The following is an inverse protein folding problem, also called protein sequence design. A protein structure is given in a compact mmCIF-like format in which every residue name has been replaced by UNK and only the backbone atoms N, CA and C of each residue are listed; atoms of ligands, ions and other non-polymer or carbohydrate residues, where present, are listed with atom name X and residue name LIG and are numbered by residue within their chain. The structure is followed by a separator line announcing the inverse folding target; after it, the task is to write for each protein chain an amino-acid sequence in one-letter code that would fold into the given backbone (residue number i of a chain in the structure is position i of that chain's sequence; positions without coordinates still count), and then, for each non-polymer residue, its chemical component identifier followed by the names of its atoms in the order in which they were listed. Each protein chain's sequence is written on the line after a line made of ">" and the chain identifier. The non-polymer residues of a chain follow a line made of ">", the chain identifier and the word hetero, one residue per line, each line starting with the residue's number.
data_IF_654167549870
#
_entry.id   IF_654167549870
#
_cell.length_a   1.000
_cell.length_b   1.000
_cell.length_c   1.000
_cell.angle_alpha   90.00
_cell.angle_beta   90.00
_cell.angle_gamma   90.00
#
_symmetry.space_group_name_H-M   'P 1'
#
loop_
_entity.id
_entity.type
_entity.pdbx_description
1 polymer ?
#
# COMPACT_ATOMS: atom_id res chain seq x y z
N UNK A 1 49.16 -1.22 44.88
CA UNK A 1 48.43 -1.97 43.80
C UNK A 1 47.29 -1.45 43.75
N UNK A 2 46.70 -1.22 42.66
CA UNK A 2 44.89 -0.45 42.85
C UNK A 2 43.94 -1.70 42.65
N UNK A 3 43.52 -1.91 43.53
CA UNK A 3 42.24 -2.63 44.30
C UNK A 3 41.03 -2.18 43.68
N UNK A 4 41.05 -1.00 43.71
CA UNK A 4 39.81 0.19 43.36
C UNK A 4 39.36 -0.11 41.65
N UNK A 5 40.44 -0.07 41.23
CA UNK A 5 40.32 -0.06 39.82
C UNK A 5 39.95 -1.15 38.94
N UNK A 6 40.58 -2.46 39.65
CA UNK A 6 40.25 -3.89 39.01
C UNK A 6 39.02 -4.03 39.42
N UNK A 7 38.35 -3.65 40.50
CA UNK A 7 36.98 -3.86 40.84
C UNK A 7 35.60 -2.98 39.67
N UNK A 8 35.90 -2.13 39.50
CA UNK A 8 35.43 -1.14 38.76
C UNK A 8 35.62 -1.75 37.35
N UNK A 9 36.56 -2.20 36.56
CA UNK A 9 36.42 -2.86 35.61
C UNK A 9 36.23 -4.42 35.52
N UNK A 10 35.86 -5.05 36.36
CA UNK A 10 35.34 -6.23 36.48
C UNK A 10 33.67 -5.75 36.57
N UNK A 11 33.15 -5.26 37.25
CA UNK A 11 31.63 -4.44 36.96
C UNK A 11 31.48 -4.16 35.51
N UNK A 12 32.09 -3.49 34.85
CA UNK A 12 32.17 -2.75 33.18
C UNK A 12 32.02 -4.48 32.34
N UNK A 13 32.99 -5.18 32.33
CA UNK A 13 33.01 -6.44 32.00
C UNK A 13 31.95 -7.55 32.29
N UNK A 14 31.15 -7.51 33.30
CA UNK A 14 30.30 -8.20 33.94
C UNK A 14 29.17 -7.39 32.85
N UNK A 15 28.73 -5.97 32.84
CA UNK A 15 27.51 -5.55 32.17
C UNK A 15 27.25 -5.84 30.45
N UNK A 16 29.00 -5.65 29.98
CA UNK A 16 28.89 -5.72 28.58
C UNK A 16 28.88 -7.39 28.57
N UNK A 17 29.37 -8.43 29.33
CA UNK A 17 28.97 -9.58 28.83
C UNK A 17 27.28 -10.31 29.16
N UNK A 18 27.04 -9.49 29.98
CA UNK A 18 24.89 -9.46 29.95
C UNK A 18 24.45 -8.94 29.00
N UNK A 19 24.93 -8.05 28.63
CA UNK A 19 24.09 -7.14 26.94
C UNK A 19 24.68 -8.20 25.81
N UNK A 20 25.81 -8.41 26.05
CA UNK A 20 26.30 -9.36 24.33
C UNK A 20 25.41 -10.83 24.40
N UNK A 21 25.01 -11.28 26.31
CA UNK A 21 24.63 -12.76 26.02
C UNK A 21 22.96 -12.62 25.88
N UNK A 22 22.56 -11.30 25.75
CA UNK A 22 20.84 -11.20 25.76
C UNK A 22 21.37 -11.03 23.68
N UNK A 23 22.10 -10.54 23.25
CA UNK A 23 21.94 -10.08 22.09
C UNK A 23 22.55 -11.26 20.88
N UNK A 24 22.82 -12.62 21.78
CA UNK A 24 23.29 -13.91 21.04
C UNK A 24 22.06 -14.49 21.39
N UNK A 25 21.34 -14.99 22.15
CA UNK A 25 20.18 -15.79 22.27
C UNK A 25 18.96 -15.47 21.58
N UNK A 26 18.80 -16.07 20.52
CA UNK A 26 17.36 -15.75 19.53
C UNK A 26 16.21 -15.71 20.70
N UNK A 27 15.43 -14.66 21.00
CA UNK A 27 13.78 -14.37 21.69
C UNK A 27 12.93 -15.55 20.56
N UNK A 28 12.88 -16.90 21.10
CA UNK A 28 11.54 -17.51 20.67
C UNK A 28 10.55 -17.29 20.73
N UNK A 29 9.32 -16.21 20.59
CA UNK A 29 8.15 -16.36 21.14
C UNK A 29 6.83 -17.46 19.95
N UNK A 30 7.06 -18.09 21.00
CA UNK A 30 5.72 -19.51 20.10
C UNK A 30 4.51 -18.65 20.19
N UNK A 31 4.15 -18.23 19.12
CA UNK A 31 2.21 -17.51 19.09
C UNK A 31 1.45 -19.27 19.05
N UNK A 32 0.86 -19.52 19.99
CA UNK A 32 0.22 -20.29 20.19
C UNK A 32 -0.88 -20.44 19.58
N UNK A 33 -1.40 -20.76 18.26
CA UNK A 33 -2.00 -21.25 17.00
C UNK A 33 -2.90 -22.11 17.51
N UNK A 34 -4.14 -21.98 17.67
CA UNK A 34 -5.39 -22.86 18.28
C UNK A 34 -5.88 -23.51 17.21
N UNK A 35 -5.26 -24.73 16.24
CA UNK A 35 -5.72 -25.39 15.48
C UNK A 35 -7.28 -26.05 15.73
N UNK A 36 -8.21 -25.67 15.10
CA UNK A 36 -9.42 -26.33 15.58
C UNK A 36 -9.67 -27.49 14.75
N UNK A 37 -9.62 -28.56 15.13
CA UNK A 37 -9.22 -29.90 14.11
C UNK A 37 -11.00 -29.68 13.02
N UNK A 38 -10.76 -30.02 11.61
CA UNK A 38 -12.07 -29.71 10.90
C UNK A 38 -13.32 -30.86 11.07
N UNK A 39 -13.46 -31.54 12.38
CA UNK A 39 -13.85 -32.40 12.83
C UNK A 39 -14.86 -32.08 13.95
N UNK A 40 -14.59 -31.41 14.52
CA UNK A 40 -15.39 -30.35 15.77
C UNK A 40 -15.97 -29.27 15.03
N UNK A 41 -16.70 -29.23 14.04
CA UNK A 41 -17.03 -28.36 13.54
C UNK A 41 -18.71 -28.59 13.26
N UNK A 42 -18.64 -29.73 13.58
CA UNK A 42 -19.98 -30.07 13.35
C UNK A 42 -20.98 -30.93 15.40
N UNK A 43 -20.33 -30.24 15.73
CA UNK A 43 -20.76 -30.06 17.41
C UNK A 43 -20.92 -28.63 17.75
N UNK A 44 -20.91 -27.90 16.94
CA UNK A 44 -21.55 -26.20 17.62
C UNK A 44 -23.18 -25.85 17.06
N UNK A 45 -23.24 -26.27 18.23
CA UNK A 45 -24.52 -26.16 19.04
C UNK A 45 -25.52 -25.03 18.03
N UNK A 46 -26.73 -24.98 17.29
CA UNK A 46 -26.75 -24.09 16.68
C UNK A 46 -27.43 -22.95 17.25
N UNK A 47 -27.50 -22.88 18.54
CA UNK A 47 -28.11 -21.99 19.12
C UNK A 47 -27.00 -20.53 19.49
N UNK A 48 -25.46 -21.19 19.24
CA UNK A 48 -24.84 -20.03 19.81
C UNK A 48 -24.57 -19.53 18.59
N UNK A 49 -25.20 -19.68 17.50
CA UNK A 49 -25.15 -19.17 15.72
C UNK A 49 -25.82 -17.58 16.08
N UNK A 50 -26.58 -17.12 17.30
CA UNK A 50 -27.70 -16.03 17.22
C UNK A 50 -27.10 -14.90 17.61
N UNK A 51 -25.61 -14.66 17.61
CA UNK A 51 -25.14 -12.74 17.17
C UNK A 51 -25.31 -12.99 16.04
N UNK A 52 -26.66 -12.01 15.57
CA UNK A 52 -26.59 -11.09 14.21
C UNK A 52 -25.24 -10.74 14.44
N UNK A 53 -24.86 -10.86 13.55
CA UNK A 53 -23.65 -9.81 12.59
C UNK A 53 -23.95 -8.28 12.70
N UNK A 54 -24.55 -7.62 13.54
CA UNK A 54 -24.68 -6.42 13.44
C UNK A 54 -23.39 -5.54 12.51
N UNK A 55 -23.62 -5.51 11.44
CA UNK A 55 -22.75 -4.64 10.51
C UNK A 55 -23.42 -3.34 10.74
N UNK A 56 -22.03 -3.07 11.87
CA UNK A 56 -21.50 -2.19 12.71
C UNK A 56 -21.07 -0.86 11.41
N UNK A 57 -21.78 0.45 11.25
CA UNK A 57 -21.83 1.12 9.98
C UNK A 57 -20.10 1.07 10.33
N UNK A 58 -19.74 0.65 9.30
CA UNK A 58 -18.24 1.00 9.16
C UNK A 58 -17.69 2.75 9.36
N UNK A 59 -17.09 3.08 9.86
CA UNK A 59 -17.10 4.51 10.36
C UNK A 59 -16.76 4.80 8.68
N UNK A 60 -17.36 5.82 7.87
CA UNK A 60 -16.97 6.14 6.76
C UNK A 60 -15.58 7.41 7.17
N UNK A 61 -14.53 6.75 5.94
CA UNK A 61 -13.68 7.66 6.27
C UNK A 61 -14.08 9.08 5.95
N UNK A 62 -13.30 9.73 7.24
CA UNK A 62 -13.02 11.65 7.20
C UNK A 62 -12.99 11.75 6.15
N UNK A 63 -13.21 12.67 5.56
CA UNK A 63 -13.04 13.96 4.31
C UNK A 63 -11.55 14.09 3.99
N UNK A 64 -10.77 13.04 3.73
CA UNK A 64 -9.70 13.52 3.16
C UNK A 64 -8.96 14.74 1.96
N UNK A 65 -8.71 15.80 3.11
CA UNK A 65 -8.02 16.79 2.21
C UNK A 65 -7.06 16.38 1.96
N UNK A 66 -6.67 16.74 0.58
CA UNK A 66 -5.55 17.00 -0.08
C UNK A 66 -4.36 18.16 0.38
N UNK A 67 -3.24 17.51 0.72
CA UNK A 67 -2.09 18.06 1.24
C UNK A 67 -1.60 18.94 -0.35
N UNK A 68 -1.90 18.67 -1.10
CA UNK A 68 -1.40 19.61 -2.28
C UNK A 68 -2.47 19.53 -3.17
N UNK A 69 -2.99 20.33 -4.07
CA UNK A 69 -3.78 20.32 -5.38
C UNK A 69 -3.06 21.16 -6.29
N UNK A 70 -2.84 20.50 -7.68
CA UNK A 70 -2.36 20.97 -9.00
C UNK A 70 -3.47 21.06 -9.95
N UNK A 71 -3.31 21.37 -11.21
CA UNK A 71 -3.68 21.19 -12.43
C UNK A 71 -3.00 20.64 -13.40
N UNK A 72 -3.45 19.93 -14.03
CA UNK A 72 -2.77 18.69 -14.81
C UNK A 72 -3.50 18.15 -15.75
N UNK A 73 -2.13 18.12 -17.11
CA UNK A 73 -3.14 17.10 -18.18
C UNK A 73 -2.99 15.76 -17.64
N UNK A 74 -4.24 15.24 -18.08
CA UNK A 74 -4.81 14.21 -17.94
C UNK A 74 -4.94 13.18 -19.22
N UNK A 75 -4.61 11.71 -19.66
CA UNK A 75 -5.20 11.18 -20.34
C UNK A 75 -5.52 9.91 -20.39
N UNK A 76 -5.54 9.27 -21.13
CA UNK A 76 -5.85 7.72 -20.83
C UNK A 76 -5.36 6.82 -21.30
N UNK A 77 -4.76 5.54 -21.05
CA UNK A 77 -4.28 4.65 -22.14
C UNK A 77 -4.94 3.27 -21.51
N UNK A 78 -4.57 1.97 -22.42
CA UNK A 78 -5.45 0.46 -21.93
C UNK A 78 -4.09 -0.62 -22.21
N UNK A 79 -4.14 -0.99 -21.55
CA UNK A 79 -3.05 -2.34 -21.95
C UNK A 79 -3.57 -3.36 -22.94
N UNK A 80 -3.82 -2.97 -24.12
CA UNK A 80 -3.94 -3.32 -25.58
C UNK A 80 -2.22 -3.23 -25.69
N UNK A 81 -1.77 -4.80 -26.30
CA UNK A 81 -0.23 -4.93 -26.35
C UNK A 81 -0.15 -4.02 -27.71
N UNK A 82 -0.58 -3.30 -28.29
CA UNK A 82 -0.34 -1.97 -29.41
C UNK A 82 -0.17 -0.69 -28.21
N UNK A 83 0.05 -0.77 -26.94
CA UNK A 83 -0.01 0.33 -26.30
C UNK A 83 0.93 0.29 -24.74
N UNK A 84 1.85 -0.78 -24.92
CA UNK A 84 2.15 -1.39 -24.05
C UNK A 84 3.12 -2.64 -24.62
N UNK A 85 4.78 -2.67 -23.34
CA UNK A 85 5.45 -3.76 -23.74
C UNK A 85 4.83 -5.61 -23.50
N UNK A 86 5.90 -6.61 -23.61
CA UNK A 86 5.75 -7.70 -23.69
C UNK A 86 5.10 -8.32 -22.46
N UNK A 87 4.84 -7.10 -21.48
CA UNK A 87 4.17 -7.14 -20.19
C UNK A 87 3.22 -6.42 -19.94
N UNK A 88 1.79 -6.46 -20.33
CA UNK A 88 0.82 -5.48 -20.97
C UNK A 88 0.36 -4.85 -19.34
N UNK A 89 -0.27 -6.09 -18.31
CA UNK A 89 -0.43 -6.00 -17.52
C UNK A 89 0.44 -5.87 -16.09
N UNK A 90 1.44 -5.90 -16.02
CA UNK A 90 2.79 -4.97 -15.26
C UNK A 90 3.14 -3.44 -15.06
N UNK A 91 2.88 -2.81 -14.35
CA UNK A 91 3.19 -2.10 -13.70
C UNK A 91 4.50 -1.59 -13.74
N UNK A 92 5.19 -0.26 -13.96
CA UNK A 92 6.53 0.12 -13.46
C UNK A 92 6.68 -0.07 -12.33
N UNK A 93 5.93 0.04 -11.15
CA UNK A 93 6.03 -0.34 -9.43
C UNK A 93 6.32 -2.27 -9.55
N UNK A 94 6.35 -3.33 -10.39
CA UNK A 94 5.78 -4.40 -10.45
C UNK A 94 4.69 -4.85 -9.75
N UNK A 95 3.08 -3.83 -9.92
CA UNK A 95 2.02 -4.27 -9.54
C UNK A 95 1.22 -4.82 -10.58
N UNK A 96 0.39 -5.86 -10.62
CA UNK A 96 -0.79 -5.40 -11.86
C UNK A 96 -1.54 -4.68 -12.05
N UNK A 97 -1.99 -4.06 -13.40
CA UNK A 97 -2.56 -2.92 -13.78
C UNK A 97 -4.50 -3.24 -12.87
N UNK A 98 -4.97 -2.34 -12.38
CA UNK A 98 -6.06 -2.42 -12.21
C UNK A 98 -6.48 -0.95 -11.85
N UNK A 99 -8.61 -0.97 -12.17
CA UNK A 99 -9.29 0.54 -11.93
C UNK A 99 -8.33 1.12 -10.81
N UNK A 100 -7.53 2.31 -11.15
CA UNK A 100 -7.52 3.31 -10.37
C UNK A 100 -5.89 3.36 -10.74
N UNK A 101 -4.96 2.60 -11.28
CA UNK A 101 -4.02 2.84 -11.52
C UNK A 101 -3.29 4.10 -12.17
N UNK A 102 -2.28 4.70 -11.72
CA UNK A 102 -1.95 5.82 -12.87
C UNK A 102 -0.92 5.88 -13.25
N UNK A 103 -0.14 6.58 -13.99
CA UNK A 103 1.23 6.70 -14.83
C UNK A 103 1.73 8.27 -14.21
N UNK A 104 2.32 8.65 -14.07
CA UNK A 104 2.83 9.72 -13.91
C UNK A 104 4.39 9.78 -13.09
N UNK A 105 4.98 10.50 -13.75
CA UNK A 105 6.88 10.69 -13.86
C UNK A 105 6.89 11.33 -12.43
N UNK A 106 5.71 12.77 -12.63
CA UNK A 106 6.53 13.62 -11.05
C UNK A 106 5.90 13.12 -9.85
N UNK A 107 5.51 12.47 -9.80
CA UNK A 107 5.14 11.84 -8.55
C UNK A 107 5.63 10.52 -8.57
N UNK A 108 5.76 10.25 -7.16
CA UNK A 108 6.43 9.03 -6.62
C UNK A 108 5.91 7.99 -6.31
N UNK A 109 6.01 6.70 -6.36
CA UNK A 109 5.46 5.26 -6.66
C UNK A 109 4.41 5.25 -5.41
N UNK A 110 3.50 4.71 -5.40
CA UNK A 110 1.99 4.98 -4.19
C UNK A 110 1.59 5.99 -3.91
N UNK A 111 2.36 6.74 -4.39
CA UNK A 111 1.42 8.36 -4.38
C UNK A 111 -0.22 8.22 -4.71
N UNK A 112 -1.15 8.65 -3.60
CA UNK A 112 -3.22 8.64 -3.92
C UNK A 112 -2.92 9.59 -4.15
N UNK A 113 -3.79 10.20 -5.24
CA UNK A 113 -4.46 11.17 -6.04
C UNK A 113 -5.95 11.15 -6.11
N UNK A 114 -6.73 12.24 -6.00
CA UNK A 114 -7.97 12.28 -6.50
C UNK A 114 -7.98 13.52 -7.84
N UNK A 115 -9.13 12.56 -8.84
CA UNK A 115 -9.45 14.37 -9.82
C UNK A 115 -11.14 14.18 -9.30
N UNK A 116 -11.26 15.40 -8.63
CA UNK A 116 -12.66 15.72 -8.25
C UNK A 116 -13.40 16.27 -9.04
N UNK A 117 -12.85 16.62 -10.20
CA UNK A 117 -13.82 17.18 -11.81
C UNK A 117 -13.86 15.89 -12.26
N UNK A 118 -13.62 15.22 -12.72
CA UNK A 118 -13.81 13.66 -12.76
C UNK A 118 -14.44 12.80 -11.92
N UNK A 119 -14.12 11.90 -10.87
CA UNK A 119 -14.23 11.28 -10.42
C UNK A 119 -13.97 11.40 -9.03
N UNK A 120 -14.82 11.57 -8.07
CA UNK A 120 -14.63 12.69 -6.60
C UNK A 120 -15.05 11.65 -5.33
N UNK A 121 -14.75 10.62 -5.81
CA UNK A 121 -15.41 9.15 -4.96
C UNK A 121 -14.03 8.17 -4.99
N UNK A 122 -13.27 8.44 -6.27
CA UNK A 122 -11.82 7.16 -6.69
C UNK A 122 -11.18 7.68 -6.06
N UNK A 123 -9.85 7.51 -6.10
CA UNK A 123 -8.56 7.29 -5.39
C UNK A 123 -8.08 6.68 -6.47
N UNK A 124 -7.30 7.14 -7.25
CA UNK A 124 -5.82 6.83 -7.70
C UNK A 124 -4.48 6.77 -7.50
N UNK A 125 -3.61 5.78 -7.50
CA UNK A 125 -2.45 5.39 -6.86
C UNK A 125 -1.58 4.92 -8.53
N UNK A 126 -0.43 6.28 -7.95
CA UNK A 126 0.80 6.30 -9.10
C UNK A 126 1.45 5.03 -8.51
N UNK A 127 1.31 4.20 -9.90
CA UNK A 127 1.55 2.58 -10.01
C UNK A 127 2.51 2.84 -11.22
N UNK A 128 2.81 3.63 -12.23
CA UNK A 128 3.25 3.48 -13.60
C UNK A 128 3.96 4.98 -13.79
N UNK A 129 4.45 4.80 -14.96
CA UNK A 129 5.43 5.39 -15.19
C UNK A 129 4.90 5.96 -16.74
N UNK A 130 5.18 7.15 -16.96
CA UNK A 130 5.02 7.44 -18.75
C UNK A 130 6.21 7.49 -19.22
N UNK A 131 6.62 7.45 -20.79
CA UNK A 131 7.71 7.86 -21.45
C UNK A 131 8.27 9.34 -21.10
N UNK A 132 9.23 9.26 -20.81
CA UNK A 132 10.58 10.69 -20.09
C UNK A 132 10.18 11.82 -20.47
N UNK A 133 10.03 11.98 -21.85
CA UNK A 133 9.78 13.58 -22.44
C UNK A 133 8.39 14.14 -21.69
N UNK A 134 7.81 13.45 -20.74
CA UNK A 134 6.53 13.41 -20.30
C UNK A 134 6.69 13.94 -18.74
N UNK A 135 6.92 15.43 -18.60
CA UNK A 135 7.38 15.61 -17.36
C UNK A 135 5.91 16.12 -16.45
N UNK A 136 5.49 16.41 -16.96
CA UNK A 136 3.99 17.37 -15.92
C UNK A 136 2.35 16.73 -16.80
N UNK A 137 2.38 15.44 -16.79
CA UNK A 137 1.08 14.99 -17.44
C UNK A 137 1.28 13.40 -16.63
N UNK A 138 -0.23 12.85 -16.55
CA UNK A 138 -0.76 11.73 -15.66
C UNK A 138 -1.55 11.38 -16.86
N UNK A 139 -1.41 9.85 -16.79
CA UNK A 139 -2.38 8.89 -17.48
C UNK A 139 -3.04 8.32 -16.75
N UNK A 140 -4.72 7.86 -16.56
CA UNK A 140 -5.24 6.91 -16.04
C UNK A 140 -5.41 5.78 -16.97
N UNK A 141 -4.81 4.29 -16.08
CA UNK A 141 -4.83 3.27 -16.63
C UNK A 141 -6.80 2.89 -17.03
N UNK A 142 -7.14 2.17 -18.67
CA UNK A 142 -8.80 1.63 -18.46
C UNK A 142 -8.51 0.79 -19.22
N UNK A 143 -9.63 -0.53 -18.51
CA UNK A 143 -9.82 -1.74 -18.94
C UNK A 143 -9.53 -2.06 -21.00
N UNK A 144 -10.30 -0.73 -21.41
CA UNK A 144 -10.87 -1.14 -22.89
C UNK A 144 -9.94 0.22 -23.43
N UNK A 145 -9.40 -0.19 -25.09
CA UNK A 145 -9.37 0.79 -25.89
C UNK A 145 -10.52 1.79 -25.94
N UNK A 146 -11.70 1.77 -25.90
CA UNK A 146 -12.72 2.29 -26.29
C UNK A 146 -12.87 3.62 -25.30
N UNK A 147 -12.82 3.23 -23.96
CA UNK A 147 -13.04 3.92 -22.89
C UNK A 147 -11.71 4.92 -23.04
N UNK A 148 -10.83 4.85 -22.92
CA UNK A 148 -9.25 5.64 -22.92
C UNK A 148 -9.60 6.67 -24.87
N UNK A 149 -10.21 6.31 -25.45
CA UNK A 149 -10.74 7.03 -26.46
C UNK A 149 -11.78 8.06 -26.31
N UNK A 150 -12.64 7.44 -25.28
CA UNK A 150 -14.01 8.33 -24.91
C UNK A 150 -13.60 9.17 -23.98
N UNK A 151 -12.53 9.04 -23.05
CA UNK A 151 -12.10 9.49 -22.36
C UNK A 151 -11.40 11.14 -22.58
N UNK A 152 -10.22 10.95 -23.62
CA UNK A 152 -9.85 11.75 -25.01
C UNK A 152 -8.22 12.54 -23.29
N UNK A 153 -8.34 13.46 -24.22
CA UNK A 153 -7.59 14.70 -23.27
C UNK A 153 -8.52 15.60 -22.61
N UNK A 154 -7.93 15.73 -21.41
CA UNK A 154 -8.71 16.42 -20.42
C UNK A 154 -7.44 17.57 -19.34
N UNK A 155 -7.75 18.81 -18.95
CA UNK A 155 -7.26 19.55 -17.84
C UNK A 155 -7.91 19.22 -16.61
N UNK A 156 -7.32 18.44 -15.65
CA UNK A 156 -8.13 18.30 -14.80
C UNK A 156 -7.58 18.92 -13.37
N UNK A 157 -7.82 19.36 -12.46
CA UNK A 157 -7.72 19.23 -11.22
C UNK A 157 -7.63 18.25 -10.50
N UNK A 158 -6.12 18.01 -9.49
CA UNK A 158 -5.55 16.63 -8.87
C UNK A 158 -5.31 16.77 -7.80
N UNK A 159 -5.88 16.42 -6.64
CA UNK A 159 -5.67 16.56 -5.22
C UNK A 159 -4.52 14.97 -4.89
N UNK A 160 -3.46 15.66 -3.93
CA UNK A 160 -2.58 14.77 -3.52
C UNK A 160 -2.81 14.03 -2.46
N UNK A 161 -2.58 13.20 -1.97
CA UNK A 161 -2.59 13.20 -0.47
C UNK A 161 -1.55 12.62 0.16
#
# INVERSE_FOLDING_TARGET
>A
MNFKNKLSSVAHFAVIFAIMADLVLPKTTSAETSFIPPNDLLQVNPLAIEKPFVAGTLPKAENITGRRTITVVVTAYSSTPDQTDDTPFITASGSTVHPGTLAANFLRFGTKVRFPDYDKDKIYIVEDRMNQRYTKRADIWMETRGEAKQFGVRTLKMEIF
#
